data_IF_211282319408
#
_entry.id   IF_211282319408
#
_cell.length_a   1.000
_cell.length_b   1.000
_cell.length_c   1.000
_cell.angle_alpha   90.00
_cell.angle_beta   90.00
_cell.angle_gamma   90.00
#
_symmetry.space_group_name_H-M   'P 1'
#
loop_
_entity.id
_entity.type
_entity.pdbx_description
1 polymer ?
#
# COMPACT_ATOMS: atom_id res chain seq x y z
N UNK A 1 4.03 13.32 -9.15
CA UNK A 1 4.34 12.64 -8.06
C UNK A 1 4.96 11.31 -8.44
N UNK A 2 5.63 10.45 -8.25
CA UNK A 2 6.15 9.30 -9.08
C UNK A 2 5.32 8.29 -8.38
N UNK A 3 4.93 7.10 -9.17
CA UNK A 3 4.37 6.34 -8.60
C UNK A 3 4.21 5.39 -7.70
N UNK A 4 5.51 5.22 -7.13
CA UNK A 4 6.15 4.73 -5.27
C UNK A 4 5.52 5.42 -4.95
N UNK A 5 6.18 6.51 -4.47
CA UNK A 5 5.36 7.94 -3.62
C UNK A 5 4.02 8.05 -3.34
N UNK A 6 3.47 7.54 -4.76
CA UNK A 6 1.75 7.75 -4.23
C UNK A 6 1.36 6.55 -3.51
N UNK A 7 1.55 5.28 -3.96
CA UNK A 7 1.81 4.37 -3.06
C UNK A 7 1.81 4.09 -2.08
N UNK A 8 3.03 4.18 -1.39
CA UNK A 8 3.39 4.34 -0.46
C UNK A 8 2.97 5.16 0.70
N UNK A 9 2.38 6.44 0.50
CA UNK A 9 1.55 7.01 0.78
C UNK A 9 0.08 6.81 0.91
N UNK A 10 -0.55 5.76 -0.07
CA UNK A 10 -1.68 5.80 -0.01
C UNK A 10 -2.02 4.26 1.09
N UNK A 11 -0.73 3.64 0.90
CA UNK A 11 -0.58 2.52 1.91
C UNK A 11 -0.62 2.91 3.46
N UNK A 12 0.06 3.74 3.36
CA UNK A 12 0.59 4.35 5.02
C UNK A 12 -0.95 4.79 5.33
N UNK A 13 -2.13 5.38 4.85
CA UNK A 13 -2.88 6.33 5.21
C UNK A 13 -4.55 5.65 4.95
N UNK A 14 -4.70 4.79 3.85
CA UNK A 14 -5.94 4.55 3.36
C UNK A 14 -5.49 3.16 3.78
N UNK A 15 -4.82 2.09 3.23
CA UNK A 15 -4.24 1.04 3.46
C UNK A 15 -4.90 -0.42 2.15
N UNK A 16 -3.89 -1.36 1.78
CA UNK A 16 -4.24 -1.68 1.02
C UNK A 16 -4.69 -3.04 1.14
N UNK A 17 -5.51 -4.24 0.64
CA UNK A 17 -5.32 -5.98 0.60
C UNK A 17 -4.90 -6.23 -0.41
N UNK A 18 -5.04 -7.63 0.07
CA UNK A 18 -4.96 -8.57 -1.02
C UNK A 18 -5.80 -9.45 -1.00
N UNK A 19 -6.35 -9.44 -2.20
CA UNK A 19 -7.83 -10.12 -1.73
C UNK A 19 -7.87 -11.69 -3.32
N UNK A 20 -8.31 -12.63 -2.32
CA UNK A 20 -8.69 -14.07 -2.94
C UNK A 20 -6.91 -14.57 -3.20
N UNK A 21 -7.28 -15.77 -3.93
CA UNK A 21 -5.74 -16.52 -4.17
C UNK A 21 -4.91 -16.31 -5.18
N UNK A 22 -5.33 -14.97 -6.22
CA UNK A 22 -4.39 -14.36 -6.69
C UNK A 22 -4.08 -12.93 -6.41
N UNK A 23 -4.17 -12.63 -4.97
CA UNK A 23 -3.60 -12.25 -4.45
C UNK A 23 -4.26 -10.53 -5.24
N UNK A 24 -5.24 -10.53 -5.44
CA UNK A 24 -5.38 -8.79 -6.27
C UNK A 24 -5.82 -7.66 -5.39
N UNK A 25 -4.44 -6.38 -5.40
CA UNK A 25 -4.31 -5.51 -4.66
C UNK A 25 -5.81 -5.27 -5.00
N UNK A 26 -6.57 -4.38 -3.70
CA UNK A 26 -7.74 -3.88 -3.10
C UNK A 26 -7.01 -2.65 -2.76
N UNK A 27 -8.20 -1.74 -2.65
CA UNK A 27 -7.87 -0.22 -1.84
C UNK A 27 -8.95 -0.31 -0.43
N UNK A 28 -8.57 -0.33 0.37
CA UNK A 28 -9.41 -0.07 1.79
C UNK A 28 -10.63 1.20 1.47
N UNK A 29 -11.57 0.96 2.19
CA UNK A 29 -12.54 1.98 1.56
C UNK A 29 -13.52 2.28 2.42
N UNK A 30 -13.42 1.26 3.59
CA UNK A 30 -14.31 1.20 5.01
C UNK A 30 -13.43 0.16 5.70
N UNK A 31 -13.43 -0.45 6.89
CA UNK A 31 -13.30 -1.30 7.18
C UNK A 31 -13.53 -2.61 6.82
N UNK A 32 -14.04 -3.11 6.47
CA UNK A 32 -14.86 -4.33 5.40
C UNK A 32 -15.18 -4.09 4.02
N UNK A 33 -15.23 -2.55 3.12
CA UNK A 33 -15.30 -2.50 2.00
C UNK A 33 -13.79 -2.22 1.02
N UNK A 34 -13.78 -3.12 -0.18
CA UNK A 34 -12.44 -2.88 -0.26
C UNK A 34 -13.01 -2.55 -2.43
N UNK A 35 -12.08 -1.92 -2.83
CA UNK A 35 -12.37 -1.52 -4.61
C UNK A 35 -10.98 -2.05 -5.24
N UNK A 36 -11.00 -2.29 -6.33
CA UNK A 36 -10.09 -2.43 -7.19
C UNK A 36 -9.01 -1.37 -7.44
N UNK A 37 -7.83 -1.68 -7.27
CA UNK A 37 -7.40 -0.23 -8.20
C UNK A 37 -6.57 -0.56 -9.67
N UNK A 38 -5.84 0.41 -10.24
CA UNK A 38 -5.59 0.35 -11.65
C UNK A 38 -4.23 -0.69 -11.97
N UNK A 39 -3.94 -1.72 -12.63
CA UNK A 39 -3.08 -2.13 -12.84
C UNK A 39 -1.31 -1.98 -12.08
N UNK A 40 -1.21 -0.72 -12.73
CA UNK A 40 -0.08 -0.60 -12.38
C UNK A 40 0.37 0.06 -10.68
N UNK A 41 -0.88 0.08 -10.07
CA UNK A 41 -0.99 0.01 -8.35
C UNK A 41 -0.76 -1.15 -8.40
N UNK A 42 -1.43 -2.22 -8.60
CA UNK A 42 -1.37 -3.51 -8.40
C UNK A 42 0.16 -4.06 -8.56
N UNK A 43 0.64 -3.87 -9.90
CA UNK A 43 1.97 -4.31 -9.69
C UNK A 43 2.86 -3.88 -8.85
N UNK A 44 2.48 -2.15 -9.21
CA UNK A 44 3.70 -1.46 -7.83
C UNK A 44 3.72 -2.35 -6.66
N UNK A 45 2.41 -2.11 -5.94
CA UNK A 45 1.66 -2.92 -4.46
C UNK A 45 2.91 -4.08 -4.28
N UNK A 46 3.01 -5.33 -5.39
CA UNK A 46 3.66 -6.27 -5.46
C UNK A 46 5.10 -6.48 -5.30
N UNK A 47 5.23 -5.55 -6.41
CA UNK A 47 7.49 -4.75 -6.37
C UNK A 47 7.25 -4.18 -4.76
N UNK A 48 6.78 -3.64 -4.14
CA UNK A 48 7.09 -3.22 -2.89
C UNK A 48 6.91 -4.04 -1.67
N UNK A 49 6.10 -5.52 -1.42
CA UNK A 49 6.03 -6.22 -0.95
C UNK A 49 7.59 -6.80 -1.48
N UNK A 50 7.84 -7.45 -2.38
CA UNK A 50 8.95 -8.11 -3.01
C UNK A 50 10.21 -7.17 -2.35
N UNK A 51 10.22 -6.51 -2.77
CA UNK A 51 11.59 -5.65 -2.15
C UNK A 51 12.08 -5.01 -0.73
N UNK A 52 10.48 -5.66 0.09
CA UNK A 52 10.57 -5.48 1.49
C UNK A 52 10.00 -3.96 2.15
N UNK A 53 9.43 -3.10 0.81
CA UNK A 53 9.18 -1.47 1.14
C UNK A 53 7.79 -2.00 1.98
N UNK A 54 6.75 -2.90 1.81
CA UNK A 54 5.81 -3.33 2.26
C UNK A 54 5.50 -4.76 2.79
N UNK A 55 4.62 -4.86 3.61
CA UNK A 55 4.97 -5.97 4.30
C UNK A 55 3.58 -6.92 4.25
N UNK A 56 2.77 -8.48 4.18
CA UNK A 56 1.81 -8.91 3.93
C UNK A 56 1.47 -9.18 5.45
N UNK A 57 0.37 -8.69 6.26
CA UNK A 57 0.38 -8.50 7.66
C UNK A 57 -1.01 -9.27 7.65
N UNK A 58 -1.76 -9.42 8.90
CA UNK A 58 -2.74 -10.36 9.23
C UNK A 58 -4.27 -10.38 8.03
N UNK A 59 -4.96 -11.35 8.12
CA UNK A 59 -6.07 -12.01 7.36
C UNK A 59 -7.22 -10.88 8.28
N UNK A 60 -8.27 -10.58 7.26
CA UNK A 60 -9.28 -9.84 7.25
C UNK A 60 -10.33 -10.35 6.24
N UNK A 61 -12.04 -10.16 6.67
CA UNK A 61 -12.94 -10.31 6.04
C UNK A 61 -12.90 -8.99 5.51
N UNK A 62 -13.36 -9.31 3.48
CA UNK A 62 -13.86 -7.57 2.88
C UNK A 62 -14.93 -8.20 2.20
N UNK A 63 -15.44 -7.14 1.81
CA UNK A 63 -16.62 -7.29 0.49
C UNK A 63 -16.28 -6.51 -0.24
N UNK A 64 -16.00 -7.33 -1.88
CA UNK A 64 -15.32 -6.51 -3.04
C UNK A 64 -16.11 -7.23 -4.21
N UNK A 65 -17.24 -5.83 -4.74
CA UNK A 65 -17.69 -5.94 -5.65
C UNK A 65 -19.06 -7.20 -4.97
N UNK A 66 -19.16 -8.05 -5.52
CA UNK A 66 -20.26 -9.75 -5.12
C UNK A 66 -19.32 -10.45 -4.64
N UNK A 67 -18.01 -10.34 -3.96
CA UNK A 67 -17.27 -11.01 -3.48
C UNK A 67 -16.91 -10.91 -1.94
N UNK A 68 -17.56 -11.91 -1.15
CA UNK A 68 -17.00 -11.75 0.18
C UNK A 68 -16.11 -12.74 0.82
N UNK A 69 -15.19 -12.63 1.32
CA UNK A 69 -13.89 -13.34 2.32
C UNK A 69 -12.24 -13.12 2.33
N UNK A 70 -11.59 -13.94 2.72
CA UNK A 70 -10.59 -13.38 3.39
C UNK A 70 -9.61 -12.60 2.27
N UNK A 71 -9.19 -11.51 3.02
CA UNK A 71 -7.89 -10.74 2.23
C UNK A 71 -6.96 -10.38 3.51
N UNK A 72 -5.53 -10.19 2.99
CA UNK A 72 -5.01 -10.12 4.04
C UNK A 72 -4.06 -8.40 3.99
N UNK A 73 -3.81 -7.98 4.89
CA UNK A 73 -3.97 -6.39 4.86
C UNK A 73 -2.10 -6.33 4.71
N UNK A 74 -2.40 -4.93 3.91
CA UNK A 74 -0.46 -4.78 3.48
C UNK A 74 -0.45 -3.83 4.36
N UNK A 75 0.97 -4.05 4.74
CA UNK A 75 1.07 -3.03 6.07
C UNK A 75 2.57 -2.31 5.50
N UNK A 76 3.30 -0.40 5.72
CA UNK A 76 3.97 -0.11 5.83
C UNK A 76 4.98 -0.30 6.83
N UNK A 77 5.98 -1.13 6.83
CA UNK A 77 6.65 -1.20 7.78
C UNK A 77 7.35 0.12 8.40
N UNK A 78 8.17 -0.40 9.74
CA UNK A 78 8.43 1.05 10.21
C UNK A 78 9.89 1.91 9.66
N UNK A 79 10.75 0.77 9.27
CA UNK A 79 11.91 1.26 8.46
C UNK A 79 11.53 2.06 7.12
N UNK A 80 10.41 1.47 6.71
CA UNK A 80 9.71 2.05 5.61
C UNK A 80 9.27 3.40 5.72
N UNK A 81 8.42 3.58 6.88
CA UNK A 81 8.01 4.90 6.97
C UNK A 81 8.72 5.79 7.20
N UNK A 82 9.82 5.57 7.94
CA UNK A 82 11.13 6.48 8.43
C UNK A 82 12.10 6.88 6.93
N UNK A 83 12.33 5.92 6.43
CA UNK A 83 13.00 5.90 5.13
C UNK A 83 12.30 6.88 3.76
N UNK A 84 11.20 6.55 3.66
CA UNK A 84 10.01 7.98 3.14
C UNK A 84 10.31 9.24 3.85
N UNK A 85 10.37 9.15 5.27
CA UNK A 85 9.97 10.85 5.51
C UNK A 85 11.62 11.34 5.32
N UNK A 86 12.77 10.52 5.66
CA UNK A 86 14.19 10.81 5.53
C UNK A 86 14.05 11.49 4.21
N UNK A 87 13.61 10.98 3.18
CA UNK A 87 13.51 11.43 1.50
C UNK A 87 13.05 12.49 1.35
N UNK A 88 11.62 12.29 1.81
CA UNK A 88 10.97 13.61 1.55
C UNK A 88 11.70 15.22 2.24
N UNK A 89 12.26 15.17 3.64
CA UNK A 89 13.36 16.31 4.10
C UNK A 89 14.69 16.41 2.94
N UNK A 90 14.99 15.56 2.42
CA UNK A 90 15.77 15.81 1.20
C UNK A 90 15.65 16.48 -0.02
N UNK A 91 13.98 16.30 -0.33
CA UNK A 91 14.00 16.81 -1.26
C UNK A 91 13.49 18.40 -1.19
N UNK A 92 14.10 19.11 -0.22
CA UNK A 92 13.40 20.00 0.60
C UNK A 92 14.99 20.80 0.02
N UNK A 93 14.75 21.89 -0.70
CA UNK A 93 16.57 22.16 -1.18
C UNK A 93 17.09 23.12 0.25
N UNK A 94 18.17 22.59 0.34
CA UNK A 94 19.08 23.18 1.66
C UNK A 94 19.06 24.82 1.11
N UNK A 95 18.61 24.99 2.90
CA UNK A 95 18.57 26.52 2.81
C UNK A 95 20.44 27.18 2.63
N UNK A 96 20.84 27.57 1.58
CA UNK A 96 22.26 28.18 2.09
C UNK A 96 22.03 28.80 3.16
N UNK A 97 23.13 29.46 4.00
CA UNK A 97 23.17 29.49 5.22
C UNK A 97 23.54 30.93 4.97
#
# INVERSE_FOLDING_TARGET
>A
MELIERVLREAASVGFVLVGIRELVCRRVTDDLVESVSPDVDHAVHQLIESKWLEVGGTHHVRYDRYTGPARSVLVPRKSKQAAYRWGSLAKPWKAA
#
